data_IF_795365176704
#
_entry.id   IF_795365176704
#
_cell.length_a   1.000
_cell.length_b   1.000
_cell.length_c   1.000
_cell.angle_alpha   90.00
_cell.angle_beta   90.00
_cell.angle_gamma   90.00
#
_symmetry.space_group_name_H-M   'P 1'
#
loop_
_entity.id
_entity.type
_entity.pdbx_description
1 polymer ?
#
# COMPACT_ATOMS: atom_id res chain seq x y z
N UNK A 1 23.55 19.57 7.62
CA UNK A 1 22.69 20.52 8.70
C UNK A 1 21.93 21.62 7.73
N UNK A 2 22.51 22.23 6.86
CA UNK A 2 22.01 23.26 6.29
C UNK A 2 20.56 22.81 5.60
N UNK A 3 21.16 22.06 4.09
CA UNK A 3 20.30 20.83 3.34
C UNK A 3 18.45 20.31 4.16
N UNK A 4 19.21 20.02 5.46
CA UNK A 4 18.14 18.63 6.07
C UNK A 4 17.18 19.92 6.89
N UNK A 5 17.28 21.41 7.03
CA UNK A 5 17.31 21.92 8.30
C UNK A 5 16.40 22.93 7.30
N UNK A 6 16.87 23.86 6.79
CA UNK A 6 16.53 25.30 5.78
C UNK A 6 16.30 25.14 3.91
N UNK A 7 16.79 23.64 3.32
CA UNK A 7 16.13 23.69 2.55
C UNK A 7 14.44 23.46 1.99
N UNK A 8 13.80 23.64 1.16
CA UNK A 8 12.43 23.62 1.03
C UNK A 8 11.62 24.73 1.73
N UNK A 9 12.58 25.98 1.50
CA UNK A 9 11.56 26.95 2.79
C UNK A 9 11.39 26.61 3.54
N UNK A 10 12.92 25.88 4.56
CA UNK A 10 12.86 25.73 6.02
C UNK A 10 12.28 24.61 6.55
N UNK A 11 11.23 23.80 5.04
CA UNK A 11 10.84 22.58 5.85
C UNK A 11 11.85 21.33 5.69
N UNK A 12 13.06 21.30 5.37
CA UNK A 12 14.18 20.79 5.51
C UNK A 12 14.17 19.88 3.84
N UNK A 13 14.99 19.71 2.81
CA UNK A 13 15.42 18.84 1.93
C UNK A 13 15.16 16.82 3.01
N UNK A 14 14.46 16.39 1.93
CA UNK A 14 14.32 14.60 2.59
C UNK A 14 15.58 13.98 1.72
N UNK A 15 16.79 13.79 2.77
CA UNK A 15 17.92 12.88 2.60
C UNK A 15 17.90 11.47 2.97
N UNK A 16 18.45 10.18 1.64
CA UNK A 16 18.27 9.57 2.08
C UNK A 16 19.98 8.97 1.35
N UNK A 17 20.02 7.82 2.38
CA UNK A 17 21.52 7.41 1.81
C UNK A 17 21.30 5.60 2.07
N UNK A 18 21.79 4.56 1.22
CA UNK A 18 22.33 3.36 1.58
C UNK A 18 23.07 3.18 2.87
N UNK A 19 22.68 2.03 3.35
CA UNK A 19 23.86 1.82 4.46
C UNK A 19 25.16 0.94 3.93
N UNK A 20 25.34 0.29 3.00
CA UNK A 20 26.43 -0.27 2.54
C UNK A 20 25.84 -1.69 2.06
N UNK A 21 26.78 -2.21 1.82
CA UNK A 21 26.72 -3.82 1.37
C UNK A 21 28.18 -4.49 1.65
N UNK A 22 28.65 -4.88 2.44
CA UNK A 22 29.67 -5.49 3.37
C UNK A 22 29.37 -6.22 4.51
N UNK A 23 28.49 -6.30 4.74
CA UNK A 23 27.52 -7.31 5.78
C UNK A 23 28.19 -6.88 7.35
N UNK A 24 28.49 -5.74 7.11
CA UNK A 24 29.19 -4.93 8.70
C UNK A 24 27.73 -4.43 9.64
N UNK A 25 28.44 -4.70 10.88
CA UNK A 25 27.39 -4.26 12.05
C UNK A 25 27.70 -2.35 12.10
N UNK A 26 28.09 -2.54 11.32
CA UNK A 26 27.76 -0.14 11.47
C UNK A 26 27.70 -0.09 9.90
N UNK A 27 26.95 1.11 9.87
CA UNK A 27 26.28 1.73 8.89
C UNK A 27 27.35 2.87 8.16
N UNK A 28 27.40 2.99 6.58
CA UNK A 28 28.59 4.01 6.01
C UNK A 28 28.16 5.53 6.77
N UNK A 29 29.48 6.47 7.00
CA UNK A 29 29.34 7.81 7.25
C UNK A 29 28.25 8.63 6.70
N UNK A 30 27.31 8.13 6.23
CA UNK A 30 26.32 9.38 5.53
C UNK A 30 25.52 8.90 6.12
N UNK A 31 25.22 7.94 5.93
CA UNK A 31 23.85 6.91 6.50
C UNK A 31 23.92 7.03 7.93
N UNK A 32 25.23 6.76 8.62
CA UNK A 32 25.04 7.80 10.19
C UNK A 32 24.30 8.76 10.41
N UNK A 33 24.48 10.01 10.13
CA UNK A 33 24.06 11.09 9.46
C UNK A 33 22.61 11.71 10.42
N UNK A 34 22.14 12.01 11.49
CA UNK A 34 20.75 11.63 11.90
C UNK A 34 20.05 11.66 11.26
N UNK A 35 19.97 13.19 10.50
CA UNK A 35 19.23 13.81 9.74
C UNK A 35 18.45 12.91 8.36
N UNK A 36 19.46 11.71 8.08
CA UNK A 36 19.17 11.43 6.96
C UNK A 36 18.52 9.49 7.51
N UNK A 37 17.68 9.55 6.40
CA UNK A 37 16.86 8.42 6.26
C UNK A 37 17.88 7.18 6.02
N UNK A 38 18.53 7.03 6.97
CA UNK A 38 19.30 5.23 5.92
C UNK A 38 18.67 4.43 5.48
N UNK A 39 18.96 3.72 4.73
CA UNK A 39 18.05 2.28 3.69
C UNK A 39 18.77 1.27 3.57
N UNK A 40 18.29 0.28 4.30
CA UNK A 40 18.93 -1.09 4.42
C UNK A 40 18.03 -1.95 3.37
N UNK A 41 18.68 -2.74 3.05
CA UNK A 41 17.64 -4.10 1.70
C UNK A 41 17.34 -5.36 2.35
N UNK A 42 16.43 -5.38 2.07
CA UNK A 42 15.48 -6.64 2.34
C UNK A 42 15.30 -7.70 1.06
N UNK A 43 14.89 -8.66 1.23
CA UNK A 43 15.10 -9.68 0.16
C UNK A 43 13.93 -9.96 -0.43
N UNK A 44 12.80 -10.94 -1.45
CA UNK A 44 11.77 -11.36 -1.64
C UNK A 44 11.09 -12.00 -1.00
N UNK A 45 11.95 -12.73 0.22
CA UNK A 45 11.48 -13.84 1.27
C UNK A 45 10.97 -12.87 1.96
N UNK A 46 11.66 -11.23 2.52
CA UNK A 46 10.96 -10.60 3.26
C UNK A 46 11.94 -10.79 4.49
N UNK A 47 13.27 -11.43 4.35
CA UNK A 47 14.61 -11.01 5.14
C UNK A 47 15.79 -10.60 4.79
N UNK A 48 16.41 -10.24 5.47
CA UNK A 48 17.62 -9.23 5.39
C UNK A 48 18.64 -9.59 4.36
N UNK A 49 18.66 -9.08 3.75
CA UNK A 49 19.92 -9.28 2.20
C UNK A 49 21.15 -9.43 2.85
N UNK A 50 21.98 -10.17 2.14
CA UNK A 50 23.31 -10.90 3.15
C UNK A 50 24.10 -10.02 3.02
N UNK A 51 23.95 -8.95 2.17
CA UNK A 51 25.44 -8.40 1.98
C UNK A 51 25.28 -6.99 2.82
N UNK A 52 23.38 -6.62 3.03
CA UNK A 52 23.21 -5.33 3.80
C UNK A 52 23.89 -5.04 5.16
N UNK A 53 25.03 -3.80 4.89
CA UNK A 53 25.30 -3.21 6.70
C UNK A 53 23.77 -2.86 7.77
N UNK A 54 23.98 -3.36 8.64
CA UNK A 54 23.56 -3.24 9.58
C UNK A 54 23.70 -2.01 10.87
N UNK A 55 22.78 -1.58 11.75
CA UNK A 55 23.29 -0.86 12.89
C UNK A 55 22.11 0.18 13.48
N UNK A 56 22.46 0.61 14.41
CA UNK A 56 21.46 1.57 15.12
C UNK A 56 20.67 2.59 13.95
N UNK A 57 21.12 3.02 13.38
CA UNK A 57 21.03 4.07 12.74
C UNK A 57 20.12 4.21 11.41
N UNK A 58 20.15 2.70 11.08
CA UNK A 58 18.99 2.14 9.99
C UNK A 58 17.51 2.39 10.14
N UNK A 59 17.18 3.19 9.19
CA UNK A 59 15.80 3.83 9.56
C UNK A 59 14.31 2.95 9.08
N UNK A 60 14.84 2.41 7.96
CA UNK A 60 13.59 1.67 7.29
C UNK A 60 14.56 0.53 6.05
N UNK A 61 13.99 -0.42 5.94
CA UNK A 61 14.33 -1.12 4.63
C UNK A 61 13.53 -1.17 3.30
N UNK A 62 14.04 -1.21 2.42
CA UNK A 62 13.24 -1.67 1.07
C UNK A 62 13.73 -2.98 0.04
N UNK A 63 12.51 -3.58 -1.09
CA UNK A 63 13.32 -4.47 -1.45
C UNK A 63 14.40 -4.25 -2.50
N UNK A 64 15.10 -5.01 -2.25
CA UNK A 64 16.63 -5.92 -3.27
C UNK A 64 16.70 -6.76 -3.64
N UNK A 65 17.69 -6.90 -4.26
CA UNK A 65 18.39 -8.30 -4.83
C UNK A 65 18.35 -9.25 -3.75
N UNK A 66 19.14 -10.49 -3.16
CA UNK A 66 19.24 -11.39 -2.47
C UNK A 66 18.81 -12.56 -2.54
N UNK A 67 17.09 -12.58 -2.91
CA UNK A 67 16.34 -13.86 -3.36
C UNK A 67 15.85 -13.44 -4.35
N UNK A 68 15.03 -14.42 -4.78
CA UNK A 68 14.57 -14.16 -5.71
C UNK A 68 12.95 -14.94 -5.80
N UNK A 69 11.49 -13.58 -6.76
CA UNK A 69 11.88 -12.79 -7.51
C UNK A 69 12.43 -11.67 -7.28
N UNK A 70 13.53 -10.89 -8.20
CA UNK A 70 13.96 -9.96 -7.49
C UNK A 70 12.84 -8.70 -7.38
N UNK A 71 12.81 -7.78 -6.59
CA UNK A 71 11.84 -6.74 -6.52
C UNK A 71 11.75 -5.42 -6.08
N UNK A 72 13.43 -5.12 -7.37
CA UNK A 72 13.80 -3.85 -7.07
C UNK A 72 13.92 -3.60 -8.28
N UNK A 73 14.60 -2.07 -8.49
CA UNK A 73 14.64 -1.59 -10.03
C UNK A 73 15.50 -2.03 -10.92
N UNK A 74 15.87 -1.48 -11.95
CA UNK A 74 16.73 -2.69 -12.98
C UNK A 74 17.44 -1.92 -13.74
N UNK A 75 18.73 -2.55 -14.31
CA UNK A 75 19.87 -1.65 -14.76
C UNK A 75 20.60 -2.43 -15.90
N UNK A 76 20.78 -1.37 -16.81
CA UNK A 76 21.15 -1.97 -18.52
C UNK A 76 22.66 -2.89 -18.28
N UNK A 77 23.92 -1.96 -17.08
CA UNK A 77 25.11 -2.45 -16.78
C UNK A 77 25.31 -3.42 -15.92
N UNK A 78 24.26 -4.44 -15.13
CA UNK A 78 25.07 -5.13 -14.36
C UNK A 78 25.64 -6.18 -14.87
N UNK A 79 26.25 -7.54 -15.15
CA UNK A 79 26.74 -8.70 -15.27
C UNK A 79 25.52 -9.45 -15.05
N UNK A 80 24.54 -9.19 -13.83
CA UNK A 80 23.85 -10.73 -13.77
C UNK A 80 24.51 -11.50 -12.82
N UNK A 81 23.93 -12.73 -12.71
CA UNK A 81 24.31 -13.78 -11.42
C UNK A 81 25.61 -14.74 -12.37
N UNK A 82 26.80 -14.53 -11.92
CA UNK A 82 28.24 -15.03 -12.23
C UNK A 82 28.27 -16.27 -12.16
N UNK A 83 26.80 -17.07 -11.23
CA UNK A 83 26.75 -18.63 -11.77
C UNK A 83 25.88 -19.37 -12.68
N UNK A 84 25.00 -18.14 -13.14
CA UNK A 84 24.01 -18.41 -14.09
C UNK A 84 24.66 -18.42 -15.74
N UNK A 85 23.77 -19.11 -16.41
CA UNK A 85 24.02 -19.00 -18.00
C UNK A 85 22.20 -18.42 -18.71
N UNK A 86 22.86 -17.93 -19.88
CA UNK A 86 21.71 -17.64 -20.83
C UNK A 86 20.83 -16.56 -20.11
N UNK A 87 19.58 -16.90 -20.49
CA UNK A 87 18.40 -16.02 -20.17
C UNK A 87 18.61 -15.52 -18.07
N UNK A 88 18.74 -16.98 -17.36
CA UNK A 88 18.70 -16.90 -16.01
C UNK A 88 19.52 -16.29 -15.53
N UNK A 89 20.46 -16.01 -16.29
CA UNK A 89 21.45 -15.24 -15.64
C UNK A 89 20.93 -13.86 -15.36
N UNK A 90 19.96 -13.16 -15.88
CA UNK A 90 19.58 -11.96 -15.82
C UNK A 90 18.03 -12.29 -15.66
N UNK A 91 17.00 -13.05 -15.58
CA UNK A 91 15.89 -13.56 -15.48
C UNK A 91 15.53 -15.04 -14.69
N UNK A 92 15.25 -15.46 -13.40
CA UNK A 92 15.29 -16.56 -13.08
C UNK A 92 13.45 -17.75 -13.74
N UNK A 93 13.27 -16.62 -14.37
CA UNK A 93 11.47 -17.17 -14.98
C UNK A 93 12.13 -17.48 -16.69
N UNK A 94 13.42 -17.31 -17.04
CA UNK A 94 13.87 -17.24 -18.11
C UNK A 94 13.99 -16.26 -19.27
N UNK A 95 12.33 -15.21 -19.05
CA UNK A 95 12.54 -14.58 -20.15
C UNK A 95 12.97 -13.63 -20.08
N UNK A 96 13.45 -13.11 -21.15
CA UNK A 96 13.74 -12.22 -21.90
C UNK A 96 13.39 -10.99 -21.86
N UNK A 97 13.51 -9.69 -21.33
CA UNK A 97 13.11 -8.45 -20.88
C UNK A 97 14.16 -7.63 -21.65
N UNK A 98 15.05 -7.66 -22.62
CA UNK A 98 16.34 -6.32 -23.44
C UNK A 98 17.49 -6.61 -22.33
N UNK A 99 18.38 -5.81 -23.16
CA UNK A 99 19.29 -5.64 -22.60
C UNK A 99 19.75 -4.59 -21.30
N UNK A 100 18.21 -3.48 -21.35
CA UNK A 100 18.26 -1.88 -20.30
C UNK A 100 17.57 -2.87 -18.88
N UNK A 101 16.91 -4.02 -18.89
CA UNK A 101 16.68 -3.99 -17.92
C UNK A 101 16.78 -5.50 -17.00
N UNK A 102 18.47 -5.57 -16.90
CA UNK A 102 18.93 -6.93 -16.29
C UNK A 102 18.79 -6.05 -14.73
N UNK A 103 19.80 -7.07 -13.85
CA UNK A 103 19.39 -6.99 -12.89
C UNK A 103 20.04 -5.66 -11.86
N UNK A 104 19.50 -5.19 -10.84
CA UNK A 104 20.21 -3.94 -10.07
C UNK A 104 19.94 -4.34 -8.40
N UNK A 105 20.96 -4.27 -7.90
CA UNK A 105 20.78 -5.05 -6.36
C UNK A 105 21.92 -3.64 -5.42
N UNK A 106 21.73 -4.04 -4.08
CA UNK A 106 22.13 -3.62 -3.14
C UNK A 106 21.49 -2.75 -2.31
N UNK A 107 21.47 -1.97 -1.25
CA UNK A 107 20.82 -1.28 -0.93
C UNK A 107 20.97 0.24 -1.17
N UNK A 108 21.84 0.26 -2.70
CA UNK A 108 21.91 1.35 -3.46
C UNK A 108 20.66 1.13 -4.55
N UNK A 109 20.31 0.06 -4.79
CA UNK A 109 18.99 0.03 -5.02
C UNK A 109 17.78 -0.15 -4.52
N UNK A 110 17.64 -0.17 -3.16
CA UNK A 110 16.51 -0.60 -2.17
C UNK A 110 16.51 1.37 -2.12
N UNK A 111 17.23 2.82 -2.13
CA UNK A 111 17.60 3.33 -1.81
C UNK A 111 16.45 4.21 -3.01
N UNK A 112 16.23 4.10 -4.16
CA UNK A 112 16.10 5.03 -4.96
C UNK A 112 13.94 4.53 -4.74
N UNK A 113 13.84 3.76 -4.36
CA UNK A 113 12.76 2.88 -4.10
C UNK A 113 11.86 3.56 -3.03
N UNK A 114 12.50 3.79 -1.64
CA UNK A 114 12.00 4.56 -1.14
C UNK A 114 12.22 6.35 -1.16
N UNK A 115 12.96 6.87 -2.08
CA UNK A 115 12.82 8.34 -2.42
C UNK A 115 12.03 8.46 -3.05
N UNK A 116 11.31 7.42 -3.96
CA UNK A 116 10.32 7.46 -4.77
C UNK A 116 8.87 7.38 -3.64
N UNK A 117 8.78 6.71 -2.48
CA UNK A 117 7.97 6.73 -1.44
C UNK A 117 7.63 7.82 -0.92
N UNK A 118 8.78 9.05 -0.45
CA UNK A 118 8.81 10.34 0.01
C UNK A 118 8.32 11.24 -0.78
N UNK A 119 9.02 10.97 -2.22
CA UNK A 119 8.09 11.78 -3.54
C UNK A 119 6.33 11.43 -3.38
N UNK A 120 6.17 11.01 -3.34
CA UNK A 120 4.46 9.99 -3.05
C UNK A 120 4.33 10.96 -1.63
N UNK A 121 4.84 10.56 -0.40
CA UNK A 121 4.00 11.28 0.62
C UNK A 121 4.01 12.60 0.46
N UNK A 122 5.17 13.30 0.22
CA UNK A 122 5.10 15.43 -0.18
C UNK A 122 4.11 15.29 -1.18
N UNK A 123 3.95 14.44 -2.02
CA UNK A 123 2.85 14.94 -3.27
C UNK A 123 1.49 15.02 -2.84
N UNK A 124 1.23 14.11 -1.72
CA UNK A 124 0.13 13.72 -1.03
C UNK A 124 0.20 15.10 0.24
N UNK A 125 1.06 15.55 0.62
CA UNK A 125 1.09 16.52 1.52
C UNK A 125 2.28 17.09 1.65
N UNK A 126 2.55 18.40 0.82
CA UNK A 126 3.68 19.10 0.70
C UNK A 126 4.17 20.63 1.62
N UNK A 127 3.68 20.04 2.79
CA UNK A 127 3.98 20.58 4.24
C UNK A 127 4.34 20.08 4.72
N UNK A 128 5.07 18.77 4.61
CA UNK A 128 5.58 17.91 5.88
C UNK A 128 7.13 18.16 5.64
N UNK A 129 7.21 18.84 6.72
CA UNK A 129 8.89 18.85 7.18
C UNK A 129 9.82 17.21 6.54
N UNK A 130 11.34 17.54 6.73
CA UNK A 130 11.87 16.18 6.35
C UNK A 130 11.93 15.25 7.22
N UNK A 131 11.74 15.59 8.42
CA UNK A 131 11.37 14.78 10.05
C UNK A 131 10.20 14.27 9.91
N UNK A 132 9.01 14.89 9.95
CA UNK A 132 8.03 14.13 9.27
C UNK A 132 7.77 13.42 8.58
N UNK A 133 8.51 13.35 7.15
CA UNK A 133 8.62 12.37 6.09
C UNK A 133 9.36 10.92 7.13
N UNK A 134 10.69 11.72 7.59
CA UNK A 134 11.12 10.10 7.98
C UNK A 134 10.21 9.69 9.09
N UNK A 135 9.55 10.34 10.12
CA UNK A 135 8.39 9.91 11.04
C UNK A 135 7.27 9.14 10.27
N UNK A 136 6.70 9.13 9.60
CA UNK A 136 5.79 8.43 8.34
C UNK A 136 6.48 7.34 7.98
N UNK A 137 7.52 7.19 7.27
CA UNK A 137 7.96 5.93 6.94
C UNK A 137 8.11 5.07 8.45
N UNK A 138 8.56 5.15 9.45
CA UNK A 138 8.91 4.85 10.71
C UNK A 138 7.60 4.38 11.40
N UNK A 139 6.47 4.58 11.75
CA UNK A 139 5.49 4.26 11.58
C UNK A 139 4.85 4.06 11.02
N UNK A 140 5.00 3.91 9.81
CA UNK A 140 3.85 2.86 8.59
C UNK A 140 4.77 1.66 8.34
N UNK A 141 5.90 1.45 8.52
CA UNK A 141 6.52 0.02 7.88
C UNK A 141 6.40 -1.36 8.36
N UNK A 142 6.11 -2.21 7.48
CA UNK A 142 6.01 -3.73 7.72
C UNK A 142 7.06 -4.47 8.64
N UNK A 143 6.77 -4.86 9.67
CA UNK A 143 7.52 -5.64 10.05
C UNK A 143 8.11 -6.99 9.13
N UNK A 144 9.24 -7.08 9.01
CA UNK A 144 9.30 -8.22 8.59
C UNK A 144 10.86 -8.82 9.34
N UNK A 145 11.35 -9.74 8.61
CA UNK A 145 11.89 -11.32 9.56
C UNK A 145 11.73 -11.40 11.10
N UNK A 146 11.97 -11.95 12.06
CA UNK A 146 11.63 -12.65 13.25
C UNK A 146 11.56 -11.69 14.32
N UNK A 147 10.25 -11.95 15.05
CA UNK A 147 10.32 -10.92 15.84
C UNK A 147 11.08 -10.16 17.05
N UNK A 148 11.90 -11.56 16.81
CA UNK A 148 13.32 -11.73 18.03
C UNK A 148 14.21 -10.48 17.46
N UNK A 149 13.95 -9.74 16.27
CA UNK A 149 14.77 -9.02 15.73
C UNK A 149 14.65 -7.93 15.88
N UNK A 150 13.46 -7.14 16.53
CA UNK A 150 13.06 -5.65 17.19
C UNK A 150 13.42 -5.60 18.76
N UNK A 151 14.06 -4.56 19.09
CA UNK A 151 13.63 -4.30 19.71
C UNK A 151 12.18 -3.92 21.00
N UNK A 152 12.18 -3.17 21.92
CA UNK A 152 11.17 -2.84 22.55
C UNK A 152 10.60 -1.69 22.29
N UNK A 153 11.43 -0.88 21.38
CA UNK A 153 11.07 0.13 20.52
C UNK A 153 10.48 -0.09 19.14
N UNK A 154 10.37 -0.94 18.82
CA UNK A 154 10.22 -1.88 17.73
C UNK A 154 11.13 -1.40 16.58
N UNK A 155 12.51 -1.45 16.63
CA UNK A 155 13.69 -1.05 15.75
C UNK A 155 14.23 -2.33 15.79
N UNK A 156 15.13 -2.44 14.87
CA UNK A 156 15.67 -3.79 14.46
C UNK A 156 17.22 -3.24 13.28
N UNK A 157 18.24 -3.86 14.04
CA UNK A 157 19.62 -2.97 14.05
C UNK A 157 20.06 -3.41 11.72
N UNK A 158 19.12 -5.05 12.20
CA UNK A 158 18.85 -5.14 10.14
C UNK A 158 17.97 -4.18 9.33
N UNK A 159 16.86 -4.10 9.70
CA UNK A 159 15.38 -3.84 9.35
C UNK A 159 14.67 -2.20 9.69
N UNK A 160 16.02 -2.30 10.59
CA UNK A 160 15.28 -0.33 10.83
C UNK A 160 13.72 -0.60 11.48
N UNK A 161 12.87 0.08 11.49
CA UNK A 161 11.95 -0.17 11.53
C UNK A 161 11.05 -1.01 10.75
N UNK A 162 11.15 -1.13 9.75
CA UNK A 162 11.14 -2.58 9.33
C UNK A 162 11.01 -2.06 7.41
N UNK A 163 10.13 -3.05 6.63
CA UNK A 163 10.04 -2.62 5.11
C UNK A 163 9.14 -1.68 4.91
N UNK A 164 9.52 -0.77 3.96
CA UNK A 164 8.24 0.67 3.83
C UNK A 164 7.26 -0.34 2.85
N UNK A 165 5.67 0.87 3.31
CA UNK A 165 5.01 0.38 2.88
C UNK A 165 4.26 1.99 2.49
N UNK A 166 3.90 2.06 1.11
CA UNK A 166 3.69 2.91 0.16
C UNK A 166 2.53 3.83 0.68
N UNK A 167 1.83 2.34 0.75
CA UNK A 167 -0.10 2.56 0.87
C UNK A 167 -0.33 3.09 2.14
N UNK A 168 0.26 2.50 3.28
CA UNK A 168 0.15 2.94 4.42
C UNK A 168 1.05 4.41 5.15
N UNK A 169 2.05 4.94 4.25
CA UNK A 169 2.51 6.21 4.75
C UNK A 169 2.38 7.33 3.85
N UNK A 170 1.81 6.71 2.49
CA UNK A 170 0.31 7.96 1.65
C UNK A 170 -0.80 7.95 2.64
N UNK A 171 -0.85 7.35 3.05
CA UNK A 171 -2.26 7.69 3.89
C UNK A 171 -2.51 8.24 4.98
N UNK A 172 -1.32 7.75 5.78
CA UNK A 172 -0.40 8.99 7.08
C UNK A 172 -0.50 10.42 6.40
N UNK A 173 0.22 10.46 5.34
CA UNK A 173 0.38 12.09 5.03
C UNK A 173 -0.72 12.44 4.90
N UNK A 174 -1.76 12.26 3.86
CA UNK A 174 -3.12 12.53 3.82
C UNK A 174 -4.07 12.64 5.04
N UNK A 175 -3.86 11.93 6.15
CA UNK A 175 -4.52 12.38 7.42
C UNK A 175 -4.10 13.89 8.29
N UNK A 176 -2.48 13.71 8.09
CA UNK A 176 -1.60 14.85 8.48
C UNK A 176 -2.07 16.47 7.92
N UNK A 177 -2.27 16.20 6.83
CA UNK A 177 -2.93 17.52 5.84
C UNK A 177 -4.44 17.69 6.33
N UNK A 178 -4.88 16.49 6.50
CA UNK A 178 -6.53 16.77 6.67
C UNK A 178 -6.94 17.84 8.36
N UNK A 179 -5.87 16.91 9.07
CA UNK A 179 -6.09 17.53 10.29
C UNK A 179 -5.44 18.68 10.79
N UNK A 180 -4.61 19.26 9.71
CA UNK A 180 -4.08 20.55 9.78
C UNK A 180 -4.76 21.59 8.88
N UNK A 181 -6.30 21.82 8.67
CA UNK A 181 -7.16 22.00 8.41
C UNK A 181 -8.02 22.55 9.38
N UNK A 182 -8.41 23.53 9.30
CA UNK A 182 -9.42 23.94 10.47
C UNK A 182 -11.05 23.29 9.99
N UNK A 183 -10.89 22.93 11.18
CA UNK A 183 -12.27 22.05 11.10
C UNK A 183 -13.60 22.76 11.22
N UNK A 184 -14.66 22.76 10.36
CA UNK A 184 -15.95 23.35 10.47
C UNK A 184 -16.25 22.96 11.67
N UNK A 185 -18.03 23.80 12.18
CA UNK A 185 -18.22 23.06 13.38
C UNK A 185 -18.41 21.95 13.78
N UNK A 186 -18.30 21.12 14.53
CA UNK A 186 -18.70 20.32 14.52
C UNK A 186 -19.64 19.12 13.65
N UNK A 187 -19.07 18.37 12.98
CA UNK A 187 -19.91 17.33 12.55
C UNK A 187 -19.33 15.77 13.26
N UNK A 188 -21.05 15.63 13.75
CA UNK A 188 -20.91 14.05 14.42
C UNK A 188 -20.03 12.72 13.75
N UNK A 189 -19.60 11.84 14.48
CA UNK A 189 -18.82 10.72 14.17
C UNK A 189 -18.98 9.95 12.84
N UNK A 190 -18.37 9.94 11.73
CA UNK A 190 -18.38 8.70 10.73
C UNK A 190 -17.32 9.12 10.48
N UNK A 191 -16.60 7.21 10.42
CA UNK A 191 -15.72 6.82 9.67
C UNK A 191 -15.78 7.06 8.03
N UNK A 192 -15.68 7.94 6.87
CA UNK A 192 -15.68 7.85 5.82
C UNK A 192 -14.14 8.00 4.62
N UNK A 193 -13.79 7.03 4.30
CA UNK A 193 -12.66 6.80 3.44
C UNK A 193 -12.58 6.53 1.75
N UNK A 194 -13.51 8.05 1.11
CA UNK A 194 -13.49 8.33 0.16
C UNK A 194 -14.25 7.10 -1.06
N UNK A 195 -15.52 7.72 -1.37
CA UNK A 195 -16.66 7.90 -2.27
C UNK A 195 -16.08 9.51 -2.52
N UNK A 196 -15.84 10.40 -3.39
CA UNK A 196 -15.84 12.07 -3.15
C UNK A 196 -17.35 12.13 -4.02
N UNK A 197 -18.18 13.04 -3.05
CA UNK A 197 -19.40 13.14 -3.01
C UNK A 197 -20.18 13.20 -2.24
N UNK A 198 -21.46 14.41 -2.35
CA UNK A 198 -22.18 14.32 -1.20
C UNK A 198 -23.29 13.49 -1.17
N UNK A 199 -23.43 11.85 -0.07
CA UNK A 199 -24.87 11.08 -0.91
C UNK A 199 -25.67 11.56 0.46
N UNK A 200 -27.32 11.74 0.14
CA UNK A 200 -27.96 11.64 0.60
C UNK A 200 -28.72 10.15 0.99
N UNK A 201 -29.09 9.65 1.91
CA UNK A 201 -29.66 8.37 2.55
C UNK A 201 -30.91 8.57 2.82
N UNK A 202 -31.76 7.05 2.56
CA UNK A 202 -32.55 6.42 3.44
C UNK A 202 -32.02 5.16 3.88
N UNK A 203 -31.96 4.84 5.06
CA UNK A 203 -31.26 3.80 6.26
C UNK A 203 -32.80 2.93 6.64
N UNK A 204 -32.66 2.01 6.31
CA UNK A 204 -34.07 0.79 6.18
C UNK A 204 -33.16 -0.38 6.61
N UNK A 205 -33.49 -1.65 7.88
CA UNK A 205 -33.61 -2.69 7.78
C UNK A 205 -34.02 -3.42 6.71
N UNK A 206 -33.43 -4.11 5.86
CA UNK A 206 -34.24 -5.23 4.83
C UNK A 206 -34.09 -6.56 5.88
N UNK A 207 -35.39 -7.15 5.76
CA UNK A 207 -35.18 -8.94 5.97
C UNK A 207 -34.50 -9.42 4.71
N UNK A 208 -33.81 -10.43 5.33
CA UNK A 208 -33.00 -11.08 4.23
C UNK A 208 -33.74 -12.16 3.78
N UNK A 209 -34.83 -11.84 2.70
CA UNK A 209 -35.76 -12.37 1.79
C UNK A 209 -35.36 -11.98 0.68
N UNK A 210 -35.78 -12.97 -0.57
CA UNK A 210 -36.06 -12.63 -1.80
C UNK A 210 -34.98 -12.54 -2.67
N UNK A 211 -34.26 -11.83 -3.77
CA UNK A 211 -33.02 -12.54 -4.77
C UNK A 211 -32.56 -11.16 -4.89
N UNK A 212 -31.36 -11.10 -5.16
CA UNK A 212 -30.48 -9.75 -5.90
C UNK A 212 -29.67 -10.65 -7.01
N UNK A 213 -28.96 -9.49 -7.08
CA UNK A 213 -27.77 -9.63 -8.13
C UNK A 213 -26.43 -9.17 -7.64
N UNK A 214 -25.89 -10.11 -6.74
CA UNK A 214 -24.65 -9.40 -5.87
C UNK A 214 -23.66 -9.11 -6.84
N UNK A 215 -22.95 -8.20 -6.76
CA UNK A 215 -21.69 -7.61 -7.72
C UNK A 215 -20.75 -7.27 -7.28
N UNK A 216 -20.26 -7.40 -5.88
CA UNK A 216 -19.30 -7.68 -5.42
C UNK A 216 -18.99 -7.71 -3.80
N UNK A 217 -17.63 -7.99 -3.15
CA UNK A 217 -17.34 -8.21 -1.53
C UNK A 217 -16.40 -7.06 -1.49
N UNK A 218 -16.30 -6.26 -0.79
CA UNK A 218 -15.78 -4.90 -0.47
C UNK A 218 -15.14 -4.83 1.10
N UNK A 219 -14.05 -4.46 0.98
CA UNK A 219 -13.41 -3.75 2.84
C UNK A 219 -13.76 -2.36 2.96
N UNK A 220 -13.62 -1.62 1.87
CA UNK A 220 -14.24 -0.40 2.24
C UNK A 220 -15.41 0.34 1.96
N UNK A 221 -15.66 1.07 3.56
CA UNK A 221 -17.37 1.56 3.11
C UNK A 221 -17.20 2.45 2.17
N UNK A 222 -16.54 4.04 1.75
CA UNK A 222 -16.14 4.21 0.84
C UNK A 222 -16.76 3.82 -0.63
N UNK A 223 -15.92 2.81 -1.26
CA UNK A 223 -15.81 1.78 -2.25
C UNK A 223 -17.37 1.31 -2.46
N UNK A 224 -18.06 0.97 -1.14
CA UNK A 224 -19.59 0.86 -1.43
C UNK A 224 -20.36 1.84 -2.06
N UNK A 225 -20.12 2.58 -1.48
CA UNK A 225 -21.52 4.07 -1.96
C UNK A 225 -21.11 4.41 -3.21
N UNK A 226 -19.41 4.24 -3.57
CA UNK A 226 -19.15 5.15 -5.64
C UNK A 226 -20.14 4.15 -5.97
N UNK A 227 -19.82 2.43 -5.71
CA UNK A 227 -19.88 1.35 -6.44
C UNK A 227 -21.68 1.51 -6.76
N UNK A 228 -22.56 1.63 -4.77
CA UNK A 228 -23.79 1.87 -5.03
C UNK A 228 -24.39 2.95 -6.12
N UNK A 229 -23.68 4.44 -6.04
CA UNK A 229 -24.52 4.95 -7.01
C UNK A 229 -24.09 5.21 -8.53
N UNK A 230 -23.02 4.16 -8.54
CA UNK A 230 -22.88 4.12 -10.01
C UNK A 230 -24.15 2.94 -10.34
N UNK A 231 -24.22 2.05 -9.86
CA UNK A 231 -24.90 0.93 -10.36
C UNK A 231 -26.09 1.14 -10.51
N UNK A 232 -26.75 1.68 -9.33
CA UNK A 232 -28.21 2.44 -9.21
C UNK A 232 -28.47 2.74 -10.54
N UNK A 233 -27.71 4.33 -10.85
CA UNK A 233 -27.48 4.86 -11.96
C UNK A 233 -27.78 4.33 -12.84
N UNK A 234 -26.97 3.22 -13.57
CA UNK A 234 -26.87 2.37 -14.40
C UNK A 234 -28.01 1.14 -14.86
N UNK A 235 -28.38 0.62 -13.94
CA UNK A 235 -29.17 -0.04 -13.86
C UNK A 235 -31.03 0.26 -13.29
N UNK A 236 -30.97 0.86 -12.40
CA UNK A 236 -32.41 1.94 -11.85
C UNK A 236 -33.10 0.96 -10.86
N UNK A 237 -32.04 -0.30 -10.16
CA UNK A 237 -32.77 -1.00 -9.12
C UNK A 237 -31.80 -0.66 -7.79
N UNK A 238 -32.94 -1.02 -6.90
CA UNK A 238 -32.06 -0.41 -5.01
C UNK A 238 -31.02 -1.49 -4.96
N UNK A 239 -30.64 -1.02 -4.07
CA UNK A 239 -29.02 -1.20 -4.30
C UNK A 239 -28.89 -1.99 -2.47
N UNK A 240 -29.10 -3.08 -1.77
CA UNK A 240 -29.07 -3.82 -0.75
C UNK A 240 -27.41 -4.12 -0.17
N UNK A 241 -27.33 -3.47 0.54
CA UNK A 241 -25.41 -3.98 1.55
C UNK A 241 -25.89 -5.11 2.67
N UNK A 242 -25.17 -6.29 2.48
CA UNK A 242 -24.99 -7.08 3.67
C UNK A 242 -23.84 -6.59 4.40
N UNK A 243 -23.64 -6.65 5.59
CA UNK A 243 -22.31 -6.53 6.38
C UNK A 243 -22.44 -7.42 6.91
N UNK A 244 -21.46 -8.15 6.74
CA UNK A 244 -20.48 -9.40 7.81
C UNK A 244 -19.37 -9.14 8.22
N UNK A 245 -18.72 -10.29 9.52
CA UNK A 245 -17.49 -10.34 9.83
C UNK A 245 -17.19 -11.82 9.18
N UNK A 246 -15.72 -11.49 8.55
CA UNK A 246 -15.09 -12.54 7.94
C UNK A 246 -13.54 -12.56 8.45
N UNK A 247 -12.84 -13.02 9.43
CA UNK A 247 -11.74 -13.29 9.90
C UNK A 247 -11.26 -11.85 10.69
N UNK A 248 -11.65 -10.99 11.22
CA UNK A 248 -11.84 -10.06 12.09
C UNK A 248 -11.94 -9.08 11.25
N UNK A 249 -12.47 -9.21 10.06
CA UNK A 249 -13.13 -7.56 9.24
C UNK A 249 -13.62 -7.68 8.65
N UNK A 250 -14.54 -6.35 8.39
CA UNK A 250 -15.43 -6.11 7.90
C UNK A 250 -16.03 -5.92 6.52
N UNK A 251 -16.40 -6.60 5.87
CA UNK A 251 -17.12 -7.38 4.46
C UNK A 251 -18.25 -6.53 4.45
N UNK A 252 -17.97 -5.81 2.91
CA UNK A 252 -19.87 -5.47 2.40
C UNK A 252 -19.72 -5.90 1.18
N UNK A 253 -21.02 -6.74 1.49
CA UNK A 253 -21.57 -7.31 -0.05
C UNK A 253 -22.19 -6.49 -0.86
N UNK A 254 -22.58 -6.23 -2.02
CA UNK A 254 -22.94 -5.31 -2.20
C UNK A 254 -23.99 -6.18 -3.51
N UNK A 255 -25.17 -5.82 -3.43
CA UNK A 255 -26.08 -6.48 -4.15
C UNK A 255 -27.27 -5.82 -4.81
N UNK A 256 -27.80 -6.04 -6.29
CA UNK A 256 -28.50 -4.99 -6.85
C UNK A 256 -29.81 -5.81 -6.94
N UNK A 257 -31.07 -5.16 -6.50
CA UNK A 257 -32.15 -5.30 -6.19
C UNK A 257 -32.88 -6.19 -5.14
N UNK A 258 -33.96 -6.06 -5.09
CA UNK A 258 -34.49 -7.45 -3.88
C UNK A 258 -35.77 -7.55 -4.03
N UNK A 259 -36.38 -8.34 -5.08
CA UNK A 259 -37.65 -9.10 -5.20
C UNK A 259 -37.61 -10.50 -4.50
N UNK A 260 -39.28 -10.62 -4.65
CA UNK A 260 -40.39 -11.71 -4.72
C UNK A 260 -39.28 -13.10 -4.97
N UNK A 261 -39.05 -12.86 -6.35
CA UNK A 261 -39.01 -14.11 -7.51
C UNK A 261 -37.49 -13.89 -8.06
N UNK A 262 -37.19 -15.11 -8.69
CA UNK A 262 -35.59 -15.40 -8.91
C UNK A 262 -35.45 -14.78 -10.86
N UNK A 263 -36.64 -14.52 -11.24
CA UNK A 263 -36.71 -13.74 -12.53
C UNK A 263 -36.23 -12.41 -12.84
N UNK A 264 -36.77 -11.65 -12.23
CA UNK A 264 -36.40 -10.32 -12.58
C UNK A 264 -34.93 -9.90 -11.94
N UNK A 265 -34.76 -10.68 -11.09
CA UNK A 265 -32.82 -10.94 -10.50
C UNK A 265 -32.21 -11.46 -11.56
N UNK A 266 -32.75 -12.08 -12.34
CA UNK A 266 -31.93 -13.14 -13.71
C UNK A 266 -31.78 -12.26 -15.23
N UNK A 267 -32.88 -11.43 -14.96
CA UNK A 267 -32.93 -10.21 -15.88
C UNK A 267 -31.78 -9.46 -15.76
N UNK A 268 -32.04 -9.02 -14.83
CA UNK A 268 -31.19 -7.82 -14.20
C UNK A 268 -29.46 -8.42 -14.73
N UNK A 269 -29.42 -9.78 -13.86
CA UNK A 269 -28.12 -10.48 -14.44
C UNK A 269 -28.00 -10.63 -15.89
N UNK A 270 -28.61 -10.83 -16.85
CA UNK A 270 -28.43 -10.40 -17.85
C UNK A 270 -27.84 -9.00 -18.66
N UNK A 271 -28.30 -7.99 -18.36
CA UNK A 271 -28.46 -6.94 -18.34
C UNK A 271 -27.28 -6.35 -18.00
N UNK A 272 -26.52 -6.80 -17.57
CA UNK A 272 -25.24 -6.38 -15.81
C UNK A 272 -23.83 -7.27 -17.03
N UNK A 273 -24.50 -8.58 -17.27
CA UNK A 273 -23.72 -9.30 -17.97
C UNK A 273 -22.92 -8.43 -19.61
N UNK A 274 -24.55 -8.00 -20.16
CA UNK A 274 -24.55 -7.50 -20.99
C UNK A 274 -23.22 -6.38 -20.96
N UNK A 275 -23.31 -5.26 -20.02
CA UNK A 275 -22.33 -4.20 -19.55
C UNK A 275 -21.03 -5.05 -19.77
N UNK A 276 -20.57 -5.74 -19.62
CA UNK A 276 -18.94 -6.05 -19.27
C UNK A 276 -18.66 -6.30 -17.36
N UNK A 277 -20.21 -6.20 -16.89
CA UNK A 277 -19.49 -6.33 -15.39
C UNK A 277 -19.83 -7.92 -14.66
N UNK A 278 -19.33 -8.45 -13.68
CA UNK A 278 -18.99 -9.51 -13.22
C UNK A 278 -20.68 -9.67 -12.20
N UNK A 279 -21.33 -10.52 -12.13
CA UNK A 279 -22.52 -10.95 -11.43
C UNK A 279 -22.96 -12.07 -11.05
N UNK A 280 -23.80 -12.17 -10.00
CA UNK A 280 -23.77 -13.57 -9.98
C UNK A 280 -25.72 -13.26 -8.84
N UNK A 281 -26.42 -14.25 -9.11
CA UNK A 281 -27.86 -14.52 -8.42
C UNK A 281 -27.61 -14.63 -6.97
N UNK A 282 -28.05 -14.04 -6.14
CA UNK A 282 -28.03 -14.68 -4.68
C UNK A 282 -29.61 -14.73 -4.40
N UNK A 283 -29.71 -15.37 -3.15
CA UNK A 283 -31.06 -15.39 -2.58
C UNK A 283 -29.95 -14.42 -1.00
N UNK A 284 -31.04 -13.50 -0.41
CA UNK A 284 -30.69 -12.61 0.57
C UNK A 284 -30.68 -13.39 1.89
N UNK A 285 -31.65 -14.54 1.93
CA UNK A 285 -31.56 -15.83 3.15
C UNK A 285 -30.22 -16.05 3.90
N UNK A 286 -28.78 -16.00 2.48
CA UNK A 286 -28.10 -16.33 2.53
C UNK A 286 -26.68 -15.42 3.14
N UNK A 287 -27.17 -14.62 2.97
CA UNK A 287 -26.48 -13.50 3.63
C UNK A 287 -26.58 -12.68 4.63
N UNK A 288 -27.42 -13.57 5.76
CA UNK A 288 -28.15 -13.13 6.79
C UNK A 288 -27.17 -13.55 7.92
#
# INVERSE_FOLDING_TARGET
AKAALQGRNGKGCVILYAVGNDNLNYVNYYAAHPDVIAVAASTSQDTHASYSNRGREVTVCAPSNGDWPIIAARASWDPGLSWETGNFRYWRDGRDRGEHYKHFGGTSSSTPLVAGICALILSANPELTAKQVKQILIKTADKIGHPSEYDSRGHSLKYGYGRVNADNAVREAIRLRDASRPQPPNEVEDKISKGQGIFLFDVRKQPAQGFGVQIGAFYDYGNVLIQAEKLQAQFGAPVVVSINELNGKTVYKVILGNWSSPDPARQLLARIKAAGLPGFLRNLKDLA
#
